data_IF_324601810786
#
_entry.id   IF_324601810786
#
_cell.length_a   1.000
_cell.length_b   1.000
_cell.length_c   1.000
_cell.angle_alpha   90.00
_cell.angle_beta   90.00
_cell.angle_gamma   90.00
#
_symmetry.space_group_name_H-M   'P 1'
#
loop_
_entity.id
_entity.type
_entity.pdbx_description
1 polymer ?
#
# COMPACT_ATOMS: atom_id res chain seq x y z
N UNK A 1 -5.96 -2.82 -13.23
CA UNK A 1 -5.75 -2.20 -14.27
C UNK A 1 -3.99 -3.00 -14.68
N UNK A 2 -3.68 -3.45 -15.99
CA UNK A 2 -2.80 -4.67 -15.93
C UNK A 2 -1.21 -3.57 -15.69
N UNK A 3 -1.01 -2.53 -16.35
CA UNK A 3 -0.16 -1.79 -16.16
C UNK A 3 0.13 -1.08 -15.20
N UNK A 4 -0.76 -0.80 -14.45
CA UNK A 4 -0.55 0.18 -13.31
C UNK A 4 0.01 -0.32 -11.94
N UNK A 5 0.69 0.41 -11.17
CA UNK A 5 0.93 0.77 -10.32
C UNK A 5 1.06 1.59 -8.79
N UNK A 6 0.41 1.29 -8.07
CA UNK A 6 0.47 2.39 -6.65
C UNK A 6 1.71 2.44 -5.96
N UNK A 7 2.42 3.94 -5.90
CA UNK A 7 3.53 3.74 -4.95
C UNK A 7 2.81 4.64 -3.92
N UNK A 8 3.31 4.45 -2.32
CA UNK A 8 2.65 4.87 -1.35
C UNK A 8 3.68 5.42 -0.65
N UNK A 9 3.65 7.06 0.00
CA UNK A 9 4.83 7.09 0.71
C UNK A 9 5.74 7.93 0.29
N UNK A 10 5.52 7.73 -1.02
CA UNK A 10 6.77 8.65 -1.63
C UNK A 10 6.52 10.15 -1.64
N UNK A 11 7.54 10.68 -1.25
CA UNK A 11 7.61 12.06 -0.30
C UNK A 11 7.23 13.15 -0.65
N UNK A 12 5.80 13.93 -0.61
CA UNK A 12 5.09 15.02 -1.74
C UNK A 12 5.79 16.25 -1.54
N UNK A 13 5.75 17.00 -2.20
CA UNK A 13 5.71 18.54 -2.13
C UNK A 13 4.77 19.40 -1.55
N UNK A 14 5.13 19.96 -0.43
CA UNK A 14 4.52 20.47 0.73
C UNK A 14 4.21 22.04 0.50
N UNK A 15 4.90 22.73 -0.27
CA UNK A 15 3.72 23.90 -0.90
C UNK A 15 2.93 23.94 -2.03
N UNK A 16 2.31 25.27 -2.24
CA UNK A 16 1.33 25.19 -3.00
C UNK A 16 1.93 25.07 -4.50
N UNK A 17 2.79 25.81 -5.04
CA UNK A 17 3.46 26.59 -5.85
C UNK A 17 4.76 25.00 -6.19
N UNK A 18 5.69 24.33 -5.70
CA UNK A 18 5.91 22.80 -5.79
C UNK A 18 5.11 22.00 -6.30
N UNK A 19 3.98 21.87 -5.76
CA UNK A 19 3.04 20.72 -5.88
C UNK A 19 2.43 20.80 -7.23
N UNK A 20 2.48 21.85 -7.35
CA UNK A 20 1.69 22.05 -9.14
C UNK A 20 2.63 21.78 -10.18
N UNK A 21 3.90 22.15 -10.25
CA UNK A 21 5.22 21.73 -11.09
C UNK A 21 5.94 20.14 -10.36
N UNK A 22 5.30 19.16 -9.65
CA UNK A 22 5.51 17.89 -9.24
C UNK A 22 5.89 17.15 -10.26
N UNK A 23 7.01 16.30 -10.48
CA UNK A 23 7.33 15.95 -11.86
C UNK A 23 7.71 14.35 -10.87
N UNK A 24 6.29 13.95 -11.21
CA UNK A 24 5.90 12.17 -10.70
C UNK A 24 7.03 11.54 -11.56
N UNK A 25 7.01 11.58 -12.34
CA UNK A 25 7.82 10.69 -13.44
C UNK A 25 9.33 10.78 -13.35
N UNK A 26 10.06 11.88 -13.15
CA UNK A 26 11.46 11.78 -12.74
C UNK A 26 11.75 11.24 -11.12
N UNK A 27 10.64 11.89 -9.92
CA UNK A 27 10.69 11.04 -8.63
C UNK A 27 10.64 9.71 -8.85
N UNK A 28 9.70 9.42 -9.98
CA UNK A 28 9.88 7.45 -9.64
C UNK A 28 10.74 7.18 -10.19
N UNK A 29 11.83 7.44 -11.52
CA UNK A 29 12.68 6.98 -11.92
C UNK A 29 14.08 7.11 -10.91
N UNK A 30 13.84 8.27 -10.49
CA UNK A 30 15.23 8.31 -9.46
C UNK A 30 15.10 7.09 -8.34
N UNK A 31 13.63 6.97 -8.13
CA UNK A 31 13.07 5.94 -7.22
C UNK A 31 13.64 4.66 -7.36
N UNK A 32 13.23 4.44 -8.49
CA UNK A 32 13.96 3.14 -9.46
C UNK A 32 15.62 2.63 -9.76
N UNK A 33 16.34 3.91 -9.62
CA UNK A 33 17.57 4.02 -9.63
C UNK A 33 18.04 3.61 -8.37
N UNK A 34 17.56 4.49 -6.85
CA UNK A 34 18.47 4.38 -6.02
C UNK A 34 18.02 3.20 -4.95
N UNK A 35 16.59 3.48 -5.03
CA UNK A 35 15.41 2.34 -3.91
C UNK A 35 16.03 1.19 -4.16
N UNK A 36 15.55 1.10 -5.77
CA UNK A 36 15.29 -0.53 -5.77
C UNK A 36 16.23 -0.97 -6.66
N UNK A 37 17.28 -0.29 -7.17
CA UNK A 37 18.89 -0.77 -7.69
C UNK A 37 18.93 -0.68 -9.01
N UNK A 38 17.27 -0.07 -9.98
CA UNK A 38 17.23 -1.14 -10.65
C UNK A 38 18.21 0.31 -11.82
N UNK A 39 19.31 -0.35 -12.55
CA UNK A 39 20.38 0.41 -13.30
C UNK A 39 19.71 0.69 -14.62
N UNK A 40 19.72 1.87 -14.58
CA UNK A 40 19.46 2.59 -15.81
C UNK A 40 17.95 2.60 -16.08
N UNK A 41 17.47 3.35 -15.39
CA UNK A 41 15.81 3.10 -15.28
C UNK A 41 15.21 4.26 -16.28
N UNK A 42 16.13 5.35 -16.15
CA UNK A 42 15.55 6.70 -16.60
C UNK A 42 15.69 6.24 -18.30
N UNK A 43 16.54 5.49 -18.22
CA UNK A 43 16.83 5.43 -20.31
C UNK A 43 15.58 4.16 -20.21
N UNK A 44 15.82 2.83 -19.67
CA UNK A 44 15.19 1.68 -20.41
C UNK A 44 13.50 1.44 -19.71
N UNK A 45 13.33 2.18 -18.51
CA UNK A 45 11.93 2.33 -18.40
C UNK A 45 10.91 3.26 -18.80
N UNK A 46 10.15 2.86 -19.31
CA UNK A 46 9.11 3.67 -20.84
C UNK A 46 8.07 3.63 -19.70
N UNK A 47 7.58 4.89 -18.96
CA UNK A 47 6.49 5.26 -18.16
C UNK A 47 5.49 6.04 -19.00
N UNK A 48 4.05 6.30 -19.52
CA UNK A 48 3.29 6.33 -20.11
C UNK A 48 2.98 7.55 -19.24
N UNK A 49 2.49 7.85 -17.74
CA UNK A 49 2.40 8.58 -16.92
C UNK A 49 2.62 8.50 -15.65
N UNK A 50 3.10 8.95 -15.03
CA UNK A 50 3.25 9.32 -13.31
C UNK A 50 1.92 10.60 -12.77
N UNK A 51 0.92 10.30 -11.81
CA UNK A 51 0.58 11.55 -11.09
C UNK A 51 0.02 11.12 -9.84
N UNK A 52 0.38 12.19 -8.65
CA UNK A 52 -0.84 12.00 -7.21
C UNK A 52 -1.93 11.55 -7.30
N UNK A 53 -2.46 10.20 -6.93
CA UNK A 53 -4.02 9.94 -6.56
C UNK A 53 -4.83 10.77 -5.68
N UNK A 54 -5.73 11.40 -6.11
CA UNK A 54 -7.07 11.95 -5.31
C UNK A 54 -6.76 12.93 -4.51
N UNK A 55 -7.42 13.64 -3.34
CA UNK A 55 -7.24 14.08 -2.19
C UNK A 55 -7.10 13.51 -0.82
N UNK A 56 -6.13 13.05 -0.05
CA UNK A 56 -6.21 12.35 0.73
C UNK A 56 -5.90 13.24 1.99
N UNK A 57 -6.97 13.86 2.89
CA UNK A 57 -6.30 14.57 4.43
C UNK A 57 -5.41 13.89 4.79
N UNK A 58 -4.11 14.53 5.99
CA UNK A 58 -3.22 14.30 6.46
C UNK A 58 -2.57 12.95 6.09
N UNK A 59 -2.47 12.88 5.04
CA UNK A 59 -1.86 11.24 4.66
C UNK A 59 -0.37 12.06 3.16
N UNK A 60 0.43 11.41 2.91
CA UNK A 60 1.59 11.21 1.27
C UNK A 60 -0.07 10.52 0.57
N UNK A 61 0.05 11.26 -0.65
CA UNK A 61 -1.04 10.93 -1.79
C UNK A 61 -0.44 9.96 -2.40
N UNK A 62 -1.23 8.70 -2.46
CA UNK A 62 0.16 7.83 -3.48
C UNK A 62 0.03 7.64 -4.98
N UNK A 63 1.47 8.14 -5.14
CA UNK A 63 1.88 8.39 -6.99
C UNK A 63 1.28 7.28 -8.08
N UNK A 64 0.23 7.44 -8.59
CA UNK A 64 0.28 6.52 -9.68
C UNK A 64 0.57 6.20 -11.14
N UNK A 65 1.31 5.13 -11.20
CA UNK A 65 1.92 4.96 -12.43
C UNK A 65 1.55 4.07 -13.34
N UNK A 66 1.35 4.41 -14.74
CA UNK A 66 0.87 3.69 -15.74
C UNK A 66 2.16 3.40 -16.60
N UNK A 67 2.82 2.64 -16.56
CA UNK A 67 3.86 1.73 -17.78
C UNK A 67 3.28 1.28 -19.02
N UNK A 68 4.71 1.91 -19.89
CA UNK A 68 4.00 1.60 -21.52
C UNK A 68 4.26 -0.14 -21.82
N UNK A 69 5.16 -1.14 -20.96
CA UNK A 69 5.03 -2.04 -21.07
C UNK A 69 5.16 -2.66 -19.92
N UNK A 70 4.36 -4.05 -19.95
CA UNK A 70 4.03 -4.94 -18.86
C UNK A 70 4.90 -5.99 -17.96
N UNK A 71 5.89 -5.63 -19.17
CA UNK A 71 7.66 -6.56 -18.46
C UNK A 71 7.75 -5.59 -17.71
N UNK A 72 8.05 -4.35 -17.74
CA UNK A 72 8.67 -3.43 -17.03
C UNK A 72 8.17 -3.20 -15.65
N UNK A 73 6.61 -2.46 -15.80
CA UNK A 73 6.09 -2.93 -14.20
C UNK A 73 6.25 -4.28 -13.69
N UNK A 74 6.16 -5.61 -14.14
CA UNK A 74 6.48 -6.86 -13.20
C UNK A 74 7.74 -6.62 -12.75
N UNK A 75 9.40 -6.10 -13.74
CA UNK A 75 9.88 -6.25 -13.25
C UNK A 75 10.62 -4.74 -12.14
N UNK A 76 9.81 -4.23 -11.92
CA UNK A 76 9.94 -2.74 -10.94
C UNK A 76 8.95 -3.92 -9.66
N UNK A 77 8.14 -4.09 -10.02
CA UNK A 77 7.40 -4.92 -8.46
C UNK A 77 7.79 -6.09 -8.15
N UNK A 78 8.55 -7.18 -8.82
CA UNK A 78 9.74 -8.16 -8.20
C UNK A 78 10.83 -7.54 -7.53
N UNK A 79 11.15 -6.63 -8.01
CA UNK A 79 12.28 -5.89 -7.37
C UNK A 79 12.16 -5.11 -5.95
N UNK A 80 11.04 -4.25 -6.10
CA UNK A 80 10.04 -4.03 -5.06
C UNK A 80 10.10 -5.01 -3.76
N UNK A 81 9.47 -5.86 -3.90
CA UNK A 81 9.03 -7.23 -3.05
C UNK A 81 10.27 -7.23 -2.21
N UNK A 82 11.73 -7.30 -2.72
CA UNK A 82 13.14 -7.87 -2.04
C UNK A 82 13.21 -6.34 -1.03
N UNK A 83 13.37 -5.24 -2.12
CA UNK A 83 13.96 -4.24 -1.80
C UNK A 83 13.65 -3.19 -0.43
N UNK A 84 12.00 -3.33 -0.53
CA UNK A 84 11.16 -2.11 0.34
C UNK A 84 10.51 -2.92 1.32
N UNK A 85 11.37 -4.33 1.99
CA UNK A 85 10.35 -5.13 3.23
C UNK A 85 10.59 -3.94 4.60
N UNK A 86 11.78 -2.81 4.69
CA UNK A 86 11.87 -2.40 5.93
C UNK A 86 11.65 -0.78 5.70
N UNK A 87 11.33 -0.76 4.46
CA UNK A 87 11.28 0.95 3.50
C UNK A 87 9.47 1.01 4.21
N UNK A 88 9.40 2.81 4.60
CA UNK A 88 8.25 3.30 4.28
C UNK A 88 7.42 3.39 3.21
N UNK A 89 8.18 3.05 1.93
CA UNK A 89 7.59 3.52 0.76
C UNK A 89 7.24 2.06 0.54
N UNK A 90 5.88 1.46 -0.11
CA UNK A 90 5.39 0.37 -0.52
C UNK A 90 4.86 0.89 -2.16
N UNK A 91 4.84 -0.77 -2.65
CA UNK A 91 4.46 -0.75 -3.90
C UNK A 91 3.17 -1.50 -4.07
N UNK A 92 2.06 -1.28 -4.98
CA UNK A 92 0.97 -2.64 -4.90
C UNK A 92 0.51 -2.36 -6.50
N UNK A 93 -0.10 -3.15 -7.21
CA UNK A 93 -1.03 -3.21 -7.84
C UNK A 93 -2.42 -2.27 -7.80
N UNK A 94 -2.66 -1.64 -8.69
CA UNK A 94 -3.67 -0.82 -8.97
C UNK A 94 -5.18 -1.68 -9.70
N UNK A 95 -5.79 -2.18 -8.61
CA UNK A 95 -6.75 -3.11 -8.83
C UNK A 95 -8.14 -2.00 -9.47
N UNK A 96 -9.48 -2.30 -10.10
CA UNK A 96 -10.24 -1.96 -10.27
C UNK A 96 -11.33 -1.92 -8.94
N UNK A 97 -12.14 -1.08 -9.28
CA UNK A 97 -12.87 -0.38 -8.07
C UNK A 97 -13.23 -1.41 -7.22
N UNK A 98 -14.52 -2.56 -7.81
CA UNK A 98 -15.03 -3.35 -7.83
C UNK A 98 -13.96 -4.16 -6.69
N UNK A 99 -12.82 -4.61 -7.49
CA UNK A 99 -11.90 -5.47 -6.85
C UNK A 99 -11.36 -5.08 -5.46
N UNK A 100 -10.76 -3.50 -5.76
CA UNK A 100 -10.83 -3.21 -4.33
C UNK A 100 -12.01 -2.88 -3.15
N UNK A 101 -12.82 -2.82 -3.34
CA UNK A 101 -14.30 -3.13 -2.96
C UNK A 101 -14.40 -4.40 -1.53
N UNK A 102 -14.08 -5.43 -3.03
CA UNK A 102 -14.18 -6.84 -2.21
C UNK A 102 -12.98 -6.95 -1.37
N UNK A 103 -11.31 -6.51 -1.96
CA UNK A 103 -10.07 -6.62 -0.83
C UNK A 103 -10.38 -5.89 0.12
N UNK A 104 -10.88 -4.79 0.59
CA UNK A 104 -11.38 -4.16 1.87
C UNK A 104 -12.11 -4.73 2.54
N UNK A 105 -13.31 -5.70 2.20
CA UNK A 105 -13.84 -6.86 2.89
C UNK A 105 -13.06 -7.54 3.63
N UNK A 106 -12.25 -8.00 3.02
CA UNK A 106 -10.93 -9.49 3.17
C UNK A 106 -10.20 -8.90 3.96
N UNK A 107 -9.51 -7.91 4.24
CA UNK A 107 -8.58 -7.25 4.89
C UNK A 107 -8.31 -7.25 6.77
N UNK A 108 -9.85 -7.65 7.04
CA UNK A 108 -9.83 -7.64 8.69
C UNK A 108 -9.63 -9.10 8.60
N UNK A 109 -10.00 -10.01 8.13
CA UNK A 109 -9.47 -11.34 7.88
C UNK A 109 -7.95 -11.80 8.05
N UNK A 110 -7.67 -11.47 6.85
CA UNK A 110 -6.12 -11.50 6.76
C UNK A 110 -5.38 -11.14 8.12
N UNK A 111 -5.66 -9.97 8.56
CA UNK A 111 -4.75 -9.60 9.45
C UNK A 111 -5.43 -10.24 10.85
N UNK A 112 -6.20 -10.34 10.64
CA UNK A 112 -6.81 -11.52 12.40
C UNK A 112 -6.00 -12.84 12.26
N UNK A 113 -5.88 -13.50 10.78
CA UNK A 113 -5.55 -14.64 10.62
C UNK A 113 -3.84 -14.75 10.75
N UNK A 114 -3.02 -13.78 10.52
CA UNK A 114 -1.97 -13.16 10.72
C UNK A 114 -1.62 -12.72 12.19
N UNK A 115 -2.46 -12.34 12.83
CA UNK A 115 -2.46 -12.01 14.23
C UNK A 115 -2.37 -13.68 15.05
N UNK A 116 -3.10 -14.50 14.55
CA UNK A 116 -3.28 -15.54 14.80
C UNK A 116 -1.85 -16.27 14.54
N UNK A 117 -0.91 -15.91 14.04
CA UNK A 117 0.60 -16.68 13.83
C UNK A 117 -0.13 -17.69 12.13
N UNK A 118 -1.47 -17.51 11.53
CA UNK A 118 -1.47 -18.17 10.17
C UNK A 118 -1.03 -17.85 9.26
N UNK A 119 -0.42 -18.94 8.22
CA UNK A 119 0.28 -18.44 6.89
C UNK A 119 -1.37 -17.98 5.99
N UNK A 120 -1.23 -16.43 6.06
CA UNK A 120 -2.65 -15.43 5.74
C UNK A 120 -1.77 -14.64 4.29
N UNK A 121 -2.51 -14.89 3.47
CA UNK A 121 -2.00 -14.08 1.88
C UNK A 121 -3.22 -13.72 1.07
N UNK A 122 -3.11 -12.08 0.38
CA UNK A 122 -4.09 -12.23 -0.28
C UNK A 122 -3.75 -11.42 -1.66
N UNK A 123 -4.47 -12.46 -2.51
CA UNK A 123 -4.02 -12.10 -3.82
C UNK A 123 -5.22 -11.48 -4.96
N UNK A 124 -5.01 -10.73 -5.34
CA UNK A 124 -6.10 -10.11 -6.23
C UNK A 124 -7.22 -9.94 -5.14
N UNK A 125 -8.46 -10.56 -5.41
CA UNK A 125 -9.62 -10.41 -4.49
C UNK A 125 -9.98 -11.68 -3.57
N UNK A 126 -9.08 -12.43 -3.12
CA UNK A 126 -8.76 -13.74 -2.68
C UNK A 126 -8.13 -13.92 -1.56
N UNK A 127 -8.80 -14.18 -0.31
CA UNK A 127 -7.52 -14.81 0.32
C UNK A 127 -7.29 -16.03 0.98
N UNK A 128 -6.20 -16.33 1.18
CA UNK A 128 -5.88 -17.72 1.37
C UNK A 128 -5.17 -17.41 2.83
N UNK A 129 -6.20 -18.44 3.16
CA UNK A 129 -5.12 -18.49 5.07
C UNK A 129 -5.08 -20.13 4.95
N UNK A 130 -4.07 -20.97 5.93
CA UNK A 130 -3.92 -21.92 5.86
C UNK A 130 -4.47 -23.04 4.58
N UNK A 131 -4.07 -22.79 3.65
CA UNK A 131 -4.23 -23.05 1.93
C UNK A 131 -5.59 -23.37 1.90
N UNK A 132 -6.33 -22.65 2.33
CA UNK A 132 -7.84 -22.31 2.16
C UNK A 132 -8.29 -20.72 1.62
N UNK A 133 -9.11 -21.43 0.39
CA UNK A 133 -9.44 -19.57 -0.59
C UNK A 133 -10.89 -19.29 0.31
N UNK A 134 -10.79 -18.20 0.80
CA UNK A 134 -12.11 -17.34 0.91
C UNK A 134 -12.32 -16.18 -0.21
N UNK A 135 -13.10 -15.90 -0.59
CA UNK A 135 -13.83 -14.76 -1.65
C UNK A 135 -15.04 -14.40 -0.96
N UNK A 136 -15.27 -13.29 -1.42
CA UNK A 136 -16.51 -12.65 -0.83
C UNK A 136 -17.62 -12.83 -1.49
N UNK A 137 -17.96 -13.21 -2.62
CA UNK A 137 -19.03 -14.25 -3.19
C UNK A 137 -19.01 -15.40 -2.77
N UNK A 138 -18.13 -15.92 -2.95
CA UNK A 138 -18.55 -17.26 -2.23
C UNK A 138 -17.66 -17.68 -1.11
N UNK A 139 -18.23 -17.52 0.29
CA UNK A 139 -17.37 -18.17 0.95
C UNK A 139 -16.99 -20.04 1.28
N UNK A 140 -15.86 -20.21 1.58
CA UNK A 140 -15.51 -21.87 1.19
C UNK A 140 -16.81 -22.60 2.17
N UNK A 141 -17.82 -23.55 1.71
CA UNK A 141 -18.66 -24.22 2.18
C UNK A 141 -18.36 -24.90 4.07
N UNK A 142 -18.69 -24.05 4.89
CA UNK A 142 -18.46 -24.10 6.26
C UNK A 142 -17.45 -23.68 6.99
N UNK A 143 -17.20 -23.18 6.21
CA UNK A 143 -15.63 -22.05 7.01
C UNK A 143 -15.47 -20.61 6.60
N UNK A 144 -16.64 -19.73 7.34
CA UNK A 144 -16.02 -18.53 7.11
C UNK A 144 -15.25 -17.91 8.11
N UNK A 145 -14.31 -17.51 7.64
CA UNK A 145 -12.94 -16.65 8.85
C UNK A 145 -14.22 -15.88 9.45
N UNK A 146 -14.04 -16.40 10.89
CA UNK A 146 -15.19 -15.57 12.22
C UNK A 146 -14.78 -14.29 12.19
N UNK A 147 -15.02 -13.01 12.02
CA UNK A 147 -14.91 -11.94 11.93
C UNK A 147 -14.28 -11.44 13.30
N UNK A 148 -13.09 -10.59 13.51
CA UNK A 148 -12.69 -10.45 14.78
C UNK A 148 -13.67 -9.53 15.62
N UNK A 149 -14.08 -10.14 16.60
CA UNK A 149 -15.51 -9.75 17.80
C UNK A 149 -14.60 -8.37 18.19
N UNK A 150 -15.07 -7.43 18.32
CA UNK A 150 -14.50 -6.28 19.00
C UNK A 150 -14.57 -6.47 20.33
N UNK A 151 -13.29 -7.19 20.88
CA UNK A 151 -13.77 -7.08 22.05
C UNK A 151 -12.96 -5.76 22.91
N UNK A 152 -14.31 -4.95 23.53
CA UNK A 152 -14.25 -3.38 24.23
C UNK A 152 -13.41 -3.99 25.27
N UNK A 153 -12.01 -3.79 24.91
CA UNK A 153 -11.29 -3.73 26.21
C UNK A 153 -10.41 -2.44 26.58
N UNK A 154 -11.46 -1.76 27.49
CA UNK A 154 -11.49 -0.55 28.32
C UNK A 154 -10.04 -0.14 27.92
N UNK A 155 -9.74 0.99 27.77
CA UNK A 155 -8.44 1.53 27.21
C UNK A 155 -8.55 2.34 28.74
N UNK A 156 -8.04 2.27 29.81
CA UNK A 156 -7.40 3.10 30.40
C UNK A 156 -6.81 4.67 29.81
N UNK A 157 -7.29 5.98 29.98
CA UNK A 157 -6.98 7.12 29.18
C UNK A 157 -5.53 7.14 30.26
N UNK A 158 -4.51 7.00 29.63
CA UNK A 158 -3.60 7.67 30.09
C UNK A 158 -2.44 8.34 29.27
N UNK A 159 -2.48 9.73 29.24
CA UNK A 159 -1.90 10.84 28.55
C UNK A 159 -1.59 11.37 30.26
N UNK A 160 0.22 11.45 30.60
CA UNK A 160 0.67 12.13 32.07
C UNK A 160 0.15 13.77 31.23
N UNK A 161 -0.70 14.49 32.67
CA UNK A 161 0.13 16.00 32.38
C UNK A 161 1.02 16.20 33.13
N UNK A 162 1.82 17.00 31.78
CA UNK A 162 3.21 17.65 31.70
C UNK A 162 2.81 18.59 33.00
N UNK A 163 3.42 18.48 33.99
CA UNK A 163 3.68 19.71 34.94
C UNK A 163 3.74 21.11 34.61
N UNK A 164 3.34 21.86 34.65
CA UNK A 164 3.74 23.45 34.67
C UNK A 164 4.16 23.54 36.10
N UNK A 165 5.75 23.64 36.11
CA UNK A 165 6.49 24.03 37.33
C UNK A 165 5.88 25.31 37.53
N UNK A 166 5.78 26.06 38.06
CA UNK A 166 5.46 27.38 38.70
C UNK A 166 6.67 27.80 40.37
N UNK A 167 6.92 28.84 39.71
CA UNK A 167 7.89 29.62 40.73
C UNK A 167 9.43 29.81 40.26
N UNK A 168 9.69 30.90 41.61
CA UNK A 168 9.61 31.84 41.66
C UNK A 168 10.17 33.34 40.71
#
# INVERSE_FOLDING_TARGET
MRDNLLFFNVPEEQSFESSKFENCIDKILNFFENDLTIVNAKVDIKIDRANRGGIEQGKIRPVVVKFNFYGDKCKIKDSARSQLRDSSVSVSDQFPKATQDRRKKLIPYLLQAQQQGKDASLSYDVLYSDKVRFTHDRPSAGQVPELPQHHNRNRPNAYPATGRRSGP
#
